data_IF_487409853875
#
_entry.id   IF_487409853875
#
_cell.length_a   1.000
_cell.length_b   1.000
_cell.length_c   1.000
_cell.angle_alpha   90.00
_cell.angle_beta   90.00
_cell.angle_gamma   90.00
#
_symmetry.space_group_name_H-M   'P 1'
#
loop_
_entity.id
_entity.type
_entity.pdbx_description
1 polymer ?
#
# COMPACT_ATOMS: atom_id res chain seq x y z
N UNK A 1 21.70 6.71 2.29
CA UNK A 1 21.06 7.70 2.02
C UNK A 1 19.85 7.53 2.19
N UNK A 2 19.11 8.28 3.34
CA UNK A 2 17.74 8.05 4.02
C UNK A 2 16.76 8.39 3.10
N UNK A 3 15.82 7.26 3.38
CA UNK A 3 14.70 7.49 2.41
C UNK A 3 13.36 8.27 3.25
N UNK A 4 12.26 8.63 2.43
CA UNK A 4 11.87 9.17 2.95
C UNK A 4 9.91 8.60 2.07
N UNK A 5 9.19 8.72 3.20
CA UNK A 5 8.15 7.69 3.00
C UNK A 5 6.81 9.05 2.54
N UNK A 6 6.21 8.73 1.52
CA UNK A 6 4.99 9.82 1.21
C UNK A 6 4.18 8.87 -0.19
N UNK A 7 2.89 9.53 0.21
CA UNK A 7 1.64 9.00 -0.62
C UNK A 7 0.99 10.01 -1.39
N UNK A 8 0.83 9.90 -2.55
CA UNK A 8 0.35 11.02 -3.43
C UNK A 8 -0.88 10.37 -4.37
N UNK A 9 -2.21 11.38 -3.77
CA UNK A 9 -3.14 10.59 -4.51
C UNK A 9 -3.81 11.63 -5.36
N UNK A 10 -3.84 11.01 -6.76
CA UNK A 10 -4.38 11.76 -7.28
C UNK A 10 -5.81 11.64 -8.10
N UNK A 11 -6.79 12.67 -7.64
CA UNK A 11 -8.14 12.34 -8.43
C UNK A 11 -8.64 11.27 -8.24
N UNK A 12 -8.33 10.70 -6.88
CA UNK A 12 -8.60 9.21 -6.77
C UNK A 12 -8.17 8.12 -7.30
N UNK A 13 -7.78 8.32 -8.59
CA UNK A 13 -7.69 7.50 -9.86
C UNK A 13 -6.56 6.86 -9.34
N UNK A 14 -4.97 6.85 -9.00
CA UNK A 14 -4.34 6.87 -8.98
C UNK A 14 -3.33 7.04 -7.35
N UNK A 15 -2.87 6.48 -6.78
CA UNK A 15 -2.02 6.39 -5.56
C UNK A 15 -0.43 5.97 -5.88
N UNK A 16 0.69 6.75 -5.47
CA UNK A 16 1.73 6.37 -5.68
C UNK A 16 2.24 6.48 -4.01
N UNK A 17 3.33 5.54 -3.77
CA UNK A 17 4.22 6.10 -2.48
C UNK A 17 5.64 5.88 -3.07
N UNK A 18 6.17 6.27 -1.76
CA UNK A 18 7.68 6.23 -2.23
C UNK A 18 8.01 5.70 -0.48
N UNK A 19 9.23 5.30 -0.21
CA UNK A 19 9.92 4.61 0.70
C UNK A 19 8.91 3.07 0.73
N UNK A 20 8.88 2.52 -0.18
CA UNK A 20 8.53 1.23 -0.02
C UNK A 20 9.36 0.19 0.04
N UNK A 21 9.45 -0.66 0.80
CA UNK A 21 10.12 -1.78 0.95
C UNK A 21 9.94 -2.84 0.15
N UNK A 22 8.30 -3.12 0.35
CA UNK A 22 8.15 -4.69 -0.70
C UNK A 22 6.34 -3.97 -0.64
N UNK A 23 5.98 -5.15 -1.42
CA UNK A 23 4.45 -5.14 -2.01
C UNK A 23 4.16 -6.97 -1.48
N UNK A 24 3.00 -6.53 -0.83
CA UNK A 24 2.59 -7.55 0.03
C UNK A 24 1.31 -8.23 -1.24
N UNK A 25 0.55 -9.39 -0.81
CA UNK A 25 -0.88 -9.78 -1.19
C UNK A 25 -1.41 -7.83 -2.24
N UNK A 26 -2.06 -8.55 -3.31
CA UNK A 26 -2.98 -7.26 -3.85
C UNK A 26 -4.11 -8.56 -5.07
N UNK A 27 -5.06 -7.58 -5.13
CA UNK A 27 -5.60 -8.17 -5.71
C UNK A 27 -6.93 -6.54 -6.53
N UNK A 28 -7.83 -6.86 -7.13
CA UNK A 28 -8.70 -5.18 -7.73
C UNK A 28 -9.30 -4.74 -6.56
N UNK A 29 -9.43 -5.33 -5.71
CA UNK A 29 -9.78 -4.85 -4.50
C UNK A 29 -8.87 -4.12 -2.86
N UNK A 30 -7.61 -4.87 -2.82
CA UNK A 30 -6.95 -4.37 -2.27
C UNK A 30 -6.04 -4.96 -2.41
N UNK A 31 -4.54 -3.43 -1.97
CA UNK A 31 -3.26 -3.87 -2.42
C UNK A 31 -2.40 -3.72 -0.45
N UNK A 32 -1.93 -4.57 -0.28
CA UNK A 32 -0.74 -4.16 0.85
C UNK A 32 0.32 -3.80 0.65
N UNK A 33 1.09 -2.57 0.89
CA UNK A 33 2.34 -2.11 0.49
C UNK A 33 2.80 -2.01 1.80
N UNK A 34 3.82 -2.05 2.08
CA UNK A 34 5.18 -2.23 3.15
C UNK A 34 6.03 -1.14 2.81
N UNK A 35 5.91 -0.03 3.97
CA UNK A 35 6.47 0.91 3.49
C UNK A 35 7.84 1.52 5.04
N UNK A 36 8.78 1.75 5.38
CA UNK A 36 9.69 2.23 6.09
C UNK A 36 8.60 3.01 7.07
N UNK A 37 7.42 2.95 7.33
CA UNK A 37 6.65 3.70 8.10
C UNK A 37 5.52 3.01 8.63
N UNK A 38 5.67 1.87 8.36
CA UNK A 38 4.29 0.53 8.32
C UNK A 38 3.62 -0.02 7.00
N UNK A 39 2.88 -0.44 7.00
CA UNK A 39 2.38 -1.02 6.41
C UNK A 39 1.04 -0.41 5.58
N UNK A 40 0.56 -0.15 4.66
CA UNK A 40 -0.32 0.77 3.91
C UNK A 40 -1.39 -0.27 3.40
N UNK A 41 -2.48 -0.61 3.45
CA UNK A 41 -3.66 -0.93 2.86
C UNK A 41 -4.22 -0.05 2.32
N UNK A 42 -4.46 -0.45 1.20
CA UNK A 42 -5.62 0.16 -0.05
C UNK A 42 -6.24 -0.36 -0.50
N UNK A 43 -7.46 0.13 -0.35
CA UNK A 43 -8.78 -0.87 -1.03
C UNK A 43 -9.44 0.03 -1.69
N UNK A 44 -10.12 -0.14 -2.71
CA UNK A 44 -10.66 0.43 -3.87
C UNK A 44 -11.34 -0.89 -4.87
N UNK A 45 -11.43 -0.52 -5.82
CA UNK A 45 -12.19 -1.16 -6.94
C UNK A 45 -11.18 -0.75 -8.21
N UNK A 46 -10.91 -2.00 -9.22
CA UNK A 46 -10.60 -2.10 -10.39
C UNK A 46 -8.87 -1.32 -10.07
N UNK A 47 -8.07 -1.90 -8.78
CA UNK A 47 -6.92 -1.53 -8.51
C UNK A 47 -6.08 -2.48 -9.66
N UNK A 48 -4.99 -1.68 -9.78
CA UNK A 48 -3.56 -2.13 -10.26
C UNK A 48 -2.96 -1.91 -10.09
N UNK A 49 -1.15 -2.37 -10.28
CA UNK A 49 -0.16 -2.08 -9.75
C UNK A 49 0.05 -1.25 -11.02
N UNK A 50 1.11 -0.14 -11.64
CA UNK A 50 0.83 0.30 -12.83
C UNK A 50 2.21 0.63 -12.74
N UNK A 51 3.39 0.64 -11.44
CA UNK A 51 4.56 0.71 -11.50
C UNK A 51 4.91 0.04 -10.39
N UNK A 52 6.16 -0.81 -10.83
CA UNK A 52 6.89 -1.32 -9.21
C UNK A 52 8.08 -1.20 -9.39
N UNK A 53 9.24 -0.20 -8.49
CA UNK A 53 10.65 -0.16 -9.23
C UNK A 53 10.94 -0.26 -7.35
N UNK A 54 11.30 -1.41 -6.67
CA UNK A 54 12.23 -1.42 -5.42
C UNK A 54 13.00 -1.26 -4.95
N UNK A 55 14.16 -0.64 -6.03
CA UNK A 55 15.29 0.08 -5.92
C UNK A 55 15.25 0.94 -5.53
N UNK A 56 14.07 2.27 -5.85
CA UNK A 56 14.01 3.24 -5.90
C UNK A 56 12.56 3.44 -4.83
N UNK A 57 12.25 2.31 -4.38
CA UNK A 57 10.94 2.42 -3.27
C UNK A 57 10.04 2.81 -3.62
N UNK A 58 9.52 2.73 -5.10
CA UNK A 58 8.28 3.26 -5.89
C UNK A 58 7.17 2.32 -6.14
N UNK A 59 5.93 2.45 -5.79
CA UNK A 59 5.12 1.65 -5.90
C UNK A 59 3.99 2.63 -6.89
N UNK A 60 3.18 2.45 -7.49
CA UNK A 60 1.95 3.49 -8.54
C UNK A 60 1.05 2.34 -8.90
N UNK A 61 -0.15 2.97 -8.44
CA UNK A 61 -1.13 2.13 -8.38
C UNK A 61 -2.48 2.70 -8.99
N UNK A 62 -3.28 2.24 -10.07
CA UNK A 62 -4.19 2.72 -10.26
C UNK A 62 -5.38 2.04 -10.15
N UNK A 63 -6.56 2.77 -10.54
CA UNK A 63 -7.80 2.55 -9.89
C UNK A 63 -8.90 3.46 -9.03
N UNK A 64 -9.72 2.95 -9.02
CA UNK A 64 -10.78 3.90 -7.84
C UNK A 64 -10.40 3.58 -6.23
N UNK A 65 -9.98 4.43 -5.65
CA UNK A 65 -9.36 4.91 -4.39
C UNK A 65 -10.11 5.31 -3.85
N UNK A 66 -10.23 4.14 -2.61
CA UNK A 66 -11.52 3.81 -1.60
C UNK A 66 -10.97 4.60 -0.42
N UNK A 67 -9.99 3.62 0.41
CA UNK A 67 -9.48 3.57 1.02
C UNK A 67 -8.00 3.59 1.46
N UNK A 68 -7.24 4.06 2.49
CA UNK A 68 -5.71 3.88 2.85
C UNK A 68 -6.03 3.74 4.37
N UNK A 69 -5.42 2.72 4.42
CA UNK A 69 -5.15 2.13 6.16
C UNK A 69 -3.32 2.17 6.58
N UNK A 70 -3.46 2.67 7.53
CA UNK A 70 -1.99 2.12 8.11
C UNK A 70 -2.00 0.93 8.94
N UNK A 71 -0.86 0.39 9.09
CA UNK A 71 -0.77 -0.56 10.32
C UNK A 71 0.59 -0.47 10.67
N UNK A 72 0.68 -0.91 12.05
CA UNK A 72 2.10 -1.16 12.57
C UNK A 72 2.70 -2.31 11.72
N UNK A 73 3.91 -1.24 11.04
CA UNK A 73 5.20 -2.40 10.27
C UNK A 73 5.70 -3.64 11.21
N UNK A 74 5.74 -3.54 12.18
CA UNK A 74 6.31 -4.47 13.19
C UNK A 74 4.80 -5.84 13.19
N UNK A 75 3.98 -5.57 12.90
CA UNK A 75 2.48 -6.61 12.85
C UNK A 75 2.73 -7.49 11.58
N UNK A 76 3.60 -7.18 11.05
CA UNK A 76 2.79 -7.74 9.21
C UNK A 76 2.32 -9.01 10.08
N UNK A 77 2.64 -9.62 10.85
CA UNK A 77 2.03 -11.07 11.01
C UNK A 77 0.93 -11.13 11.58
N UNK A 78 0.48 -10.11 12.28
CA UNK A 78 -0.76 -9.45 12.60
C UNK A 78 -1.96 -9.04 12.16
N UNK A 79 -1.57 -8.79 10.74
CA UNK A 79 -2.20 -8.74 9.66
C UNK A 79 -3.69 -9.51 9.07
N UNK A 80 -3.14 -10.70 9.35
CA UNK A 80 -4.28 -11.67 9.26
C UNK A 80 -5.25 -11.33 10.42
N UNK A 81 -4.94 -11.08 12.13
CA UNK A 81 -5.53 -10.93 12.94
C UNK A 81 -6.39 -9.71 12.55
N UNK A 82 -5.97 -8.71 12.24
CA UNK A 82 -6.63 -7.77 11.96
C UNK A 82 -7.90 -7.96 10.71
N UNK A 83 -7.48 -8.38 10.00
CA UNK A 83 -8.67 -8.81 8.92
C UNK A 83 -9.66 -9.52 9.80
N UNK A 84 -9.37 -10.57 10.66
CA UNK A 84 -10.20 -11.43 11.68
C UNK A 84 -10.97 -10.57 12.34
N UNK A 85 -10.26 -9.25 13.30
CA UNK A 85 -11.17 -8.96 13.79
C UNK A 85 -12.26 -8.06 13.29
N UNK A 86 -11.73 -7.63 12.14
CA UNK A 86 -13.05 -6.65 11.33
C UNK A 86 -13.82 -7.62 10.80
N UNK A 87 -14.38 -8.53 10.64
CA UNK A 87 -14.77 -9.32 10.23
C UNK A 87 -16.24 -9.90 10.71
#
# INVERSE_FOLDING_TARGET
>A
MAQTHSVFIDDRNSITFTGVEDVGDFSEDQIQVYTIKGCCIVKGKGLKVQSLDLNEGKVAVEGNIISLLYTDKKNRENLSLIGKIFK
#
